data_IF_902506078889
#
_entry.id   IF_902506078889
#
_cell.length_a   1.000
_cell.length_b   1.000
_cell.length_c   1.000
_cell.angle_alpha   90.00
_cell.angle_beta   90.00
_cell.angle_gamma   90.00
#
_symmetry.space_group_name_H-M   'P 1'
#
loop_
_entity.id
_entity.type
_entity.pdbx_description
1 polymer ?
#
# COMPACT_ATOMS: atom_id res chain seq x y z
N UNK A 1 -32.90 4.41 1.22
CA UNK A 1 -31.98 4.36 2.19
C UNK A 1 -30.59 3.86 1.49
N UNK A 2 -29.82 4.97 1.05
CA UNK A 2 -28.37 4.15 0.93
C UNK A 2 -28.19 3.02 1.76
N UNK A 3 -27.27 2.04 1.51
CA UNK A 3 -26.67 1.23 2.16
C UNK A 3 -25.60 1.48 1.93
N UNK A 4 -24.94 2.48 2.54
CA UNK A 4 -23.24 3.22 2.92
C UNK A 4 -23.02 2.42 3.05
N UNK A 5 -22.30 1.02 2.37
CA UNK A 5 -21.00 0.33 2.03
C UNK A 5 -19.65 1.44 2.66
N UNK A 6 -19.63 1.30 4.21
CA UNK A 6 -18.59 1.64 4.75
C UNK A 6 -17.22 1.13 4.12
N UNK A 7 -16.22 1.96 3.78
CA UNK A 7 -14.83 1.16 3.52
C UNK A 7 -14.29 0.45 4.44
N UNK A 8 -14.37 -0.77 4.18
CA UNK A 8 -14.26 -1.75 5.22
C UNK A 8 -12.77 -3.04 4.61
N UNK A 9 -12.72 -3.79 5.81
CA UNK A 9 -11.23 -4.52 5.15
C UNK A 9 -11.85 -5.54 3.79
N UNK A 10 -12.91 -5.62 3.96
CA UNK A 10 -13.69 -6.47 2.54
C UNK A 10 -13.34 -5.78 1.20
N UNK A 11 -14.00 -4.73 1.37
CA UNK A 11 -14.38 -4.07 0.55
C UNK A 11 -12.97 -3.31 0.09
N UNK A 12 -11.89 -2.87 0.68
CA UNK A 12 -10.54 -2.60 0.61
C UNK A 12 -9.87 -3.51 -0.35
N UNK A 13 -10.02 -4.81 -0.30
CA UNK A 13 -9.27 -5.69 -0.76
C UNK A 13 -10.23 -6.00 -1.87
N UNK A 14 -11.00 -5.85 -2.15
CA UNK A 14 -12.14 -5.85 -3.58
C UNK A 14 -11.74 -4.61 -4.93
N UNK A 15 -11.12 -3.79 -3.84
CA UNK A 15 -10.11 -2.23 -4.83
C UNK A 15 -8.97 -3.02 -5.26
N UNK A 16 -8.17 -3.69 -4.15
CA UNK A 16 -6.99 -4.02 -4.73
C UNK A 16 -7.28 -5.54 -5.70
N UNK A 17 -8.27 -6.06 -5.93
CA UNK A 17 -8.56 -7.25 -6.69
C UNK A 17 -9.21 -6.76 -8.16
N UNK A 18 -8.52 -5.60 -8.24
CA UNK A 18 -9.42 -5.19 -9.49
C UNK A 18 -8.18 -4.90 -10.13
N UNK A 19 -7.04 -4.86 -9.95
CA UNK A 19 -5.73 -4.30 -10.43
C UNK A 19 -5.68 -5.32 -11.65
N UNK A 20 -5.29 -4.73 -13.07
CA UNK A 20 -5.07 -5.53 -13.87
C UNK A 20 -3.79 -5.68 -14.46
N UNK A 21 -3.57 -6.78 -13.91
CA UNK A 21 -2.27 -7.62 -13.91
C UNK A 21 -1.92 -7.95 -15.51
N UNK A 22 -2.75 -7.92 -16.38
CA UNK A 22 -2.33 -7.82 -17.79
C UNK A 22 -1.26 -7.21 -18.59
N UNK A 23 -1.90 -6.21 -18.28
CA UNK A 23 -1.05 -4.80 -18.24
C UNK A 23 0.21 -4.56 -17.61
N UNK A 24 0.81 -5.33 -17.07
CA UNK A 24 1.98 -5.03 -16.16
C UNK A 24 3.33 -4.37 -17.16
N UNK A 25 3.64 -3.16 -16.15
CA UNK A 25 4.57 -2.48 -16.87
C UNK A 25 4.42 -1.20 -17.24
N UNK A 26 2.92 -1.11 -17.11
CA UNK A 26 1.86 0.02 -17.24
C UNK A 26 1.04 0.26 -16.18
N UNK A 27 1.59 0.57 -14.95
CA UNK A 27 0.72 1.33 -13.72
C UNK A 27 -0.65 1.88 -13.85
N UNK A 28 -0.55 2.67 -14.88
CA UNK A 28 -1.82 3.48 -15.00
C UNK A 28 -2.84 2.52 -15.39
N UNK A 29 -2.39 2.05 -16.04
CA UNK A 29 -3.41 1.28 -17.10
C UNK A 29 -4.03 -0.02 -15.20
N UNK A 30 -2.91 -0.48 -15.00
CA UNK A 30 -3.39 -1.83 -14.08
C UNK A 30 -4.13 -1.19 -12.94
N UNK A 31 -3.64 0.17 -12.53
CA UNK A 31 -4.84 0.62 -11.64
C UNK A 31 -6.42 1.63 -12.13
N UNK A 32 -6.32 1.24 -13.33
CA UNK A 32 -7.65 2.17 -14.25
C UNK A 32 -9.03 2.05 -13.31
N UNK A 33 -8.94 0.79 -13.42
CA UNK A 33 -10.62 0.30 -12.97
C UNK A 33 -10.71 0.44 -11.55
N UNK A 34 -9.36 0.51 -10.19
CA UNK A 34 -9.53 0.31 -9.20
C UNK A 34 -10.20 1.95 -8.81
N UNK A 35 -8.95 2.93 -9.52
CA UNK A 35 -9.08 4.28 -9.32
C UNK A 35 -10.63 4.81 -9.65
N UNK A 36 -11.29 4.52 -10.86
CA UNK A 36 -12.10 4.67 -11.17
C UNK A 36 -13.79 4.05 -10.75
N UNK A 37 -13.15 3.23 -9.71
CA UNK A 37 -14.44 2.56 -8.71
C UNK A 37 -13.92 3.27 -7.52
N UNK A 38 -13.07 3.92 -7.28
CA UNK A 38 -13.02 4.13 -5.73
C UNK A 38 -13.17 5.97 -6.07
N UNK A 39 -13.16 6.54 -7.10
CA UNK A 39 -13.62 7.80 -7.60
C UNK A 39 -15.15 7.91 -7.51
N UNK A 40 -16.03 6.87 -7.55
CA UNK A 40 -17.00 6.70 -7.27
C UNK A 40 -18.01 7.08 -5.70
N UNK A 41 -17.04 6.61 -4.98
CA UNK A 41 -17.54 6.62 -3.42
C UNK A 41 -17.41 8.13 -2.95
N UNK A 42 -17.39 7.74 -1.39
CA UNK A 42 -17.74 8.82 -0.90
C UNK A 42 -16.13 9.78 -0.55
N UNK A 43 -15.84 10.83 -0.01
CA UNK A 43 -14.87 11.36 0.04
C UNK A 43 -14.32 11.02 1.11
N UNK A 44 -15.26 10.89 2.59
CA UNK A 44 -14.54 9.90 3.49
C UNK A 44 -14.48 8.37 3.54
N UNK A 45 -15.11 7.51 2.25
CA UNK A 45 -14.35 6.17 1.83
C UNK A 45 -13.41 6.62 1.33
N UNK A 46 -13.09 7.93 0.41
CA UNK A 46 -11.71 7.80 -0.25
C UNK A 46 -10.54 7.58 1.25
N UNK A 47 -10.73 8.75 1.99
CA UNK A 47 -10.13 9.15 2.67
C UNK A 47 -10.03 7.53 4.14
N UNK A 48 -11.15 6.58 4.01
CA UNK A 48 -10.87 5.61 4.97
C UNK A 48 -10.33 4.24 4.08
N UNK A 49 -10.20 4.40 2.82
CA UNK A 49 -8.99 3.81 1.66
C UNK A 49 -7.73 4.01 2.00
N UNK A 50 -7.56 5.33 2.30
CA UNK A 50 -5.89 5.89 2.45
C UNK A 50 -5.56 5.67 3.62
N UNK A 51 -6.65 5.68 4.71
CA UNK A 51 -6.30 5.13 6.53
C UNK A 51 -6.40 3.23 6.21
N UNK A 52 -6.80 2.66 5.69
CA UNK A 52 -6.78 0.88 5.85
C UNK A 52 -5.27 0.99 4.77
N UNK A 53 -4.64 1.61 4.01
CA UNK A 53 -3.80 1.28 3.16
C UNK A 53 -2.46 1.65 4.07
N UNK A 54 -2.88 3.21 4.70
CA UNK A 54 -1.70 3.39 5.42
C UNK A 54 -1.53 2.41 6.99
N UNK A 55 -2.29 1.74 7.56
CA UNK A 55 -2.12 0.68 8.38
C UNK A 55 -1.83 -0.42 7.86
N UNK A 56 -1.82 -1.04 6.61
CA UNK A 56 -1.42 -1.96 6.22
C UNK A 56 0.27 -2.41 5.99
N UNK A 57 0.67 -1.28 5.54
CA UNK A 57 2.01 -0.58 5.30
C UNK A 57 2.78 -0.34 6.31
N UNK A 58 2.14 0.13 7.54
CA UNK A 58 2.51 0.87 8.81
C UNK A 58 3.17 -0.96 9.31
N UNK A 59 2.44 -1.82 9.42
CA UNK A 59 2.20 -2.75 9.72
C UNK A 59 3.60 -3.65 9.26
N UNK A 60 3.83 -3.56 8.05
CA UNK A 60 4.64 -4.05 7.46
C UNK A 60 6.25 -3.24 7.64
N UNK A 61 6.08 -2.21 8.23
CA UNK A 61 7.37 -1.35 8.32
C UNK A 61 7.90 -2.00 9.35
N UNK A 62 9.34 -2.42 9.32
CA UNK A 62 9.95 -3.10 10.37
C UNK A 62 11.05 -3.92 10.06
N UNK A 63 12.02 -4.42 10.89
CA UNK A 63 13.63 -4.69 10.61
C UNK A 63 13.56 -5.88 10.15
N UNK A 64 12.40 -7.09 10.66
CA UNK A 64 12.42 -8.45 10.11
C UNK A 64 11.86 -8.65 8.34
N UNK A 65 11.44 -7.56 7.81
CA UNK A 65 10.58 -7.35 6.65
C UNK A 65 12.00 -6.89 5.58
N UNK A 66 12.77 -5.63 6.12
CA UNK A 66 13.14 -4.93 5.60
C UNK A 66 14.51 -5.70 5.25
N UNK A 67 15.35 -6.80 5.80
CA UNK A 67 16.32 -8.09 5.74
C UNK A 67 16.36 -8.40 4.81
N UNK A 68 14.68 -8.58 3.95
CA UNK A 68 13.99 -9.37 2.95
C UNK A 68 13.80 -9.12 1.41
N UNK A 69 14.21 -8.06 1.34
CA UNK A 69 13.98 -7.52 -0.26
C UNK A 69 14.42 -7.21 -1.03
N UNK A 70 15.93 -7.94 -1.03
CA UNK A 70 16.70 -8.53 -2.33
C UNK A 70 17.84 -7.69 -2.08
N UNK A 71 18.20 -6.99 -3.32
CA UNK A 71 19.90 -5.85 -3.47
C UNK A 71 19.48 -4.96 -2.13
N UNK A 72 18.64 -4.31 -2.29
CA UNK A 72 18.64 -3.48 -0.93
C UNK A 72 18.36 -3.49 0.13
N UNK A 73 18.32 -4.98 0.97
CA UNK A 73 17.66 -5.52 2.18
C UNK A 73 18.91 -4.34 3.24
N UNK A 74 17.85 -4.21 4.56
CA UNK A 74 18.69 -4.12 5.34
C UNK A 74 19.58 -4.99 6.10
N UNK A 75 20.79 -5.05 6.49
CA UNK A 75 22.07 -5.55 6.83
C UNK A 75 21.89 -5.15 8.48
N UNK A 76 22.77 -3.77 8.35
CA UNK A 76 23.26 -2.98 9.44
C UNK A 76 23.07 -1.56 9.43
N UNK A 77 23.09 -0.43 10.34
CA UNK A 77 23.69 0.88 10.21
C UNK A 77 24.53 1.49 9.86
N UNK A 78 25.74 0.54 8.84
CA UNK A 78 26.62 1.00 8.35
C UNK A 78 26.60 0.68 6.90
N UNK A 79 26.00 -0.17 6.19
CA UNK A 79 25.46 -0.42 5.02
C UNK A 79 24.37 0.25 4.56
N UNK A 80 24.55 0.37 3.33
CA UNK A 80 22.98 1.47 2.68
C UNK A 80 21.76 0.51 2.37
N UNK A 81 20.90 1.06 3.10
CA UNK A 81 19.43 0.49 3.04
C UNK A 81 18.85 1.83 2.15
N UNK A 82 17.76 1.46 0.97
CA UNK A 82 17.02 1.99 0.69
C UNK A 82 15.57 2.34 0.96
N UNK A 83 15.18 3.06 1.82
CA UNK A 83 13.74 3.38 2.42
C UNK A 83 13.06 3.54 1.48
N UNK A 84 12.92 3.77 0.13
CA UNK A 84 11.75 4.38 -0.86
C UNK A 84 11.45 2.60 -0.83
N UNK A 85 12.67 1.83 -2.14
CA UNK A 85 12.43 0.30 -1.95
C UNK A 85 11.92 -0.46 -1.11
N UNK A 86 12.10 -0.40 -0.02
CA UNK A 86 11.54 -0.93 1.06
C UNK A 86 9.77 -0.29 1.03
N UNK A 87 9.41 0.39 1.41
CA UNK A 87 8.06 0.95 0.91
C UNK A 87 7.71 0.65 -0.13
N UNK A 88 8.06 0.49 -1.40
CA UNK A 88 7.12 0.39 -2.30
C UNK A 88 7.57 -1.40 -2.54
N UNK A 89 8.39 -2.15 -1.38
CA UNK A 89 8.28 -3.69 -1.94
C UNK A 89 6.89 -4.08 -0.59
N UNK A 90 6.88 -2.90 0.43
CA UNK A 90 5.43 -2.89 1.09
C UNK A 90 4.14 -3.00 0.41
N UNK A 91 4.46 -2.31 -1.09
CA UNK A 91 3.37 -1.76 -1.60
C UNK A 91 2.71 -3.41 -2.45
N UNK A 92 4.06 -3.59 -3.23
CA UNK A 92 3.96 -4.95 -3.68
C UNK A 92 3.07 -6.48 -2.82
N UNK A 93 3.70 -6.40 -1.53
CA UNK A 93 3.01 -6.97 -1.08
C UNK A 93 1.33 -7.20 -0.85
N UNK A 94 0.50 -5.50 -0.52
CA UNK A 94 -0.63 -5.57 -0.63
C UNK A 94 -0.98 -5.40 -1.85
N UNK A 95 -0.81 -5.22 -2.97
CA UNK A 95 -0.97 -5.42 -4.51
C UNK A 95 -1.40 -6.57 -4.74
N UNK A 96 -0.49 -7.47 -3.94
CA UNK A 96 -0.76 -9.25 -4.26
C UNK A 96 -1.81 -9.88 -3.76
N UNK A 97 -2.39 -8.98 -3.10
CA UNK A 97 -4.00 -9.28 -2.38
C UNK A 97 -3.82 -9.66 -0.96
N UNK A 98 -5.02 -10.19 -0.41
CA UNK A 98 -5.25 -10.32 0.98
C UNK A 98 -4.10 -11.65 1.53
N UNK A 99 -4.60 -12.36 1.24
CA UNK A 99 -3.61 -14.07 1.32
C UNK A 99 -2.64 -13.45 1.35
N UNK A 100 -1.53 -13.24 0.39
CA UNK A 100 -0.38 -13.28 0.29
C UNK A 100 0.29 -12.04 1.48
N UNK A 101 -0.50 -11.08 1.97
CA UNK A 101 -0.22 -9.81 2.56
C UNK A 101 -0.15 -10.28 4.59
N UNK A 102 -1.39 -11.25 4.33
CA UNK A 102 -1.21 -12.06 5.80
C UNK A 102 -0.43 -13.09 5.84
N UNK A 103 0.09 -13.86 4.79
CA UNK A 103 1.36 -14.68 4.79
C UNK A 103 2.37 -14.02 4.82
N UNK A 104 2.80 -12.93 4.51
CA UNK A 104 4.01 -12.02 3.95
C UNK A 104 4.08 -11.54 6.00
N UNK A 105 2.98 -11.36 6.54
CA UNK A 105 2.88 -10.95 7.75
C UNK A 105 3.65 -11.67 8.93
N UNK A 106 2.99 -12.99 8.50
CA UNK A 106 3.47 -14.34 9.68
C UNK A 106 4.89 -14.51 8.76
N UNK A 107 5.46 -14.28 8.02
CA UNK A 107 6.95 -15.13 7.40
C UNK A 107 7.29 -13.97 6.58
N UNK A 108 7.94 -12.95 7.43
CA UNK A 108 8.97 -11.91 6.88
C UNK A 108 9.89 -12.47 5.54
N UNK A 109 10.64 -13.52 5.85
CA UNK A 109 11.10 -14.03 4.79
C UNK A 109 10.24 -14.09 3.44
N UNK A 110 9.43 -14.39 3.20
CA UNK A 110 8.66 -14.09 2.12
C UNK A 110 7.97 -12.51 1.27
N UNK A 111 9.17 -11.62 1.84
CA UNK A 111 8.69 -10.50 1.44
C UNK A 111 9.55 -10.61 -0.34
N UNK A 112 8.49 -9.62 -0.98
CA UNK A 112 9.18 -9.53 -2.76
C UNK A 112 10.65 -9.25 -2.48
N UNK A 113 11.29 -9.99 -3.30
CA UNK A 113 12.75 -9.75 -3.48
C UNK A 113 12.86 -8.95 -5.10
N UNK A 114 13.64 -7.78 -5.10
CA UNK A 114 13.04 -6.86 -5.81
C UNK A 114 12.51 -6.85 -6.86
N UNK A 115 11.68 -6.57 -5.83
CA UNK A 115 9.44 -5.72 -6.83
C UNK A 115 9.33 -5.01 -5.91
N UNK A 116 8.64 -3.88 -6.52
CA UNK A 116 8.37 -2.80 -6.24
C UNK A 116 7.01 -2.43 -6.78
N UNK A 117 6.02 -1.81 -6.35
CA UNK A 117 5.00 -1.55 -7.07
C UNK A 117 4.13 0.21 -6.33
N UNK A 118 5.57 1.08 -6.76
CA UNK A 118 5.60 2.48 -5.45
C UNK A 118 3.61 3.20 -6.10
N UNK A 119 3.02 2.98 -7.22
CA UNK A 119 1.91 3.33 -7.86
C UNK A 119 0.67 2.82 -7.09
N UNK A 120 0.72 2.29 -6.03
CA UNK A 120 -0.20 1.95 -5.18
C UNK A 120 -0.10 3.00 -4.20
N UNK A 121 0.71 4.21 -4.00
CA UNK A 121 0.11 4.88 -3.35
C UNK A 121 -0.46 6.34 -3.76
N UNK A 122 -0.71 6.49 -4.90
CA UNK A 122 -1.19 7.41 -5.69
C UNK A 122 -2.90 6.95 -5.75
N UNK A 123 -3.40 6.02 -5.49
CA UNK A 123 -4.77 5.36 -5.65
C UNK A 123 -5.96 5.84 -5.01
N UNK A 124 -5.64 6.84 -3.90
CA UNK A 124 -6.88 7.77 -2.91
C UNK A 124 -6.64 8.99 -3.82
N UNK A 125 -5.17 9.49 -3.61
CA UNK A 125 -5.46 11.04 -4.63
C UNK A 125 -5.89 11.10 -6.02
N UNK A 126 -5.80 9.84 -7.02
CA UNK A 126 -6.09 10.11 -7.91
C UNK A 126 -7.53 10.11 -8.03
N UNK A 127 -8.27 9.01 -7.48
CA UNK A 127 -9.79 9.21 -7.23
C UNK A 127 -10.49 10.37 -6.78
N UNK A 128 -9.50 10.95 -5.81
CA UNK A 128 -10.27 11.67 -5.17
C UNK A 128 -10.04 13.16 -6.16
N UNK A 129 -8.78 13.37 -6.76
CA UNK A 129 -9.10 14.04 -7.68
C UNK A 129 -9.80 14.58 -8.90
N UNK A 130 -9.42 12.84 -9.69
CA UNK A 130 -10.83 12.60 -10.61
C UNK A 130 -12.38 13.36 -10.13
N UNK A 131 -12.39 13.09 -8.64
CA UNK A 131 -14.13 13.26 -8.35
C UNK A 131 -13.96 14.80 -8.49
N UNK A 132 -13.17 15.33 -7.66
CA UNK A 132 -13.71 16.50 -6.99
C UNK A 132 -12.99 17.99 -7.77
N UNK A 133 -12.46 17.41 -8.84
CA UNK A 133 -11.09 18.69 -9.77
C UNK A 133 -10.40 19.34 -8.44
N UNK A 134 -10.06 18.83 -7.29
CA UNK A 134 -9.33 19.62 -6.69
C UNK A 134 -8.29 18.49 -5.76
N UNK A 135 -6.42 19.21 -5.37
CA UNK A 135 -5.85 18.55 -4.62
C UNK A 135 -6.09 17.77 -3.42
N UNK A 136 -5.76 16.27 -3.16
CA UNK A 136 -6.04 16.01 -2.10
C UNK A 136 -4.90 15.83 -1.08
N UNK A 137 -6.39 16.95 -0.18
CA UNK A 137 -5.02 17.50 1.20
C UNK A 137 -5.24 16.28 2.60
N UNK A 138 -5.43 14.83 2.24
CA UNK A 138 -5.89 14.31 3.05
C UNK A 138 -4.72 13.40 3.96
N UNK A 139 -4.52 13.70 5.65
CA UNK A 139 -3.30 12.80 6.06
C UNK A 139 -3.87 12.09 6.52
N UNK A 140 -3.33 10.52 6.60
CA UNK A 140 -3.60 9.28 6.89
C UNK A 140 -3.31 9.27 8.00
N UNK A 141 -4.30 7.99 8.81
CA UNK A 141 -3.82 8.10 10.38
C UNK A 141 -2.82 7.84 11.13
N UNK A 142 -1.59 6.57 10.19
CA UNK A 142 -0.78 6.22 10.10
C UNK A 142 0.56 6.71 9.25
N UNK A 143 1.33 6.95 9.88
CA UNK A 143 2.60 7.14 9.05
C UNK A 143 3.25 5.90 8.26
N UNK A 144 2.99 5.99 7.06
CA UNK A 144 3.37 4.82 6.49
C UNK A 144 5.04 4.49 5.86
N UNK A 145 5.66 5.82 6.21
CA UNK A 145 7.01 6.22 5.65
C UNK A 145 7.78 4.95 6.63
N UNK A 146 8.97 4.90 5.84
CA UNK A 146 9.99 3.53 6.42
C UNK A 146 10.47 4.23 8.15
N UNK A 147 10.99 3.21 9.00
CA UNK A 147 10.58 3.53 10.08
C UNK A 147 9.74 4.28 10.76
N UNK A 148 8.76 4.62 10.54
CA UNK A 148 7.79 5.34 11.41
C UNK A 148 7.45 4.43 12.38
N UNK A 149 7.07 3.33 12.25
CA UNK A 149 6.69 1.67 13.12
C UNK A 149 8.01 1.56 14.06
N UNK A 150 7.89 2.56 15.34
CA UNK A 150 9.42 2.58 15.94
C UNK A 150 9.22 0.87 16.96
N UNK A 151 7.95 0.78 17.19
CA UNK A 151 8.29 -0.83 17.78
C UNK A 151 8.63 -2.12 17.05
N UNK A 152 8.64 -1.78 15.84
CA UNK A 152 9.34 -3.21 14.93
C UNK A 152 10.79 -2.87 14.53
N UNK A 153 11.54 -2.09 14.75
CA UNK A 153 13.22 -1.12 14.57
C UNK A 153 13.35 -1.07 15.70
N UNK A 154 13.14 -1.57 17.15
CA UNK A 154 13.99 -1.56 18.16
C UNK A 154 14.35 -3.28 18.44
N UNK A 155 15.16 -3.77 18.40
CA UNK A 155 16.19 -5.02 18.63
C UNK A 155 17.56 -4.98 19.44
#
# INVERSE_FOLDING_TARGET
>A
MSNDLKMDENEFWKIIDMFDWEHEGDDETVLEEAVNYLSKKSNEEIFAFEDMLSKLLYDLDGVEYAKNIGEYSYVDEEEFFSVDNFLYARCMVIANGRDFYYHVLQHPEEMPKDMEFESLLSISREAYEQKNDEDFDYLPKFDYETYSNKSKWTG
#
